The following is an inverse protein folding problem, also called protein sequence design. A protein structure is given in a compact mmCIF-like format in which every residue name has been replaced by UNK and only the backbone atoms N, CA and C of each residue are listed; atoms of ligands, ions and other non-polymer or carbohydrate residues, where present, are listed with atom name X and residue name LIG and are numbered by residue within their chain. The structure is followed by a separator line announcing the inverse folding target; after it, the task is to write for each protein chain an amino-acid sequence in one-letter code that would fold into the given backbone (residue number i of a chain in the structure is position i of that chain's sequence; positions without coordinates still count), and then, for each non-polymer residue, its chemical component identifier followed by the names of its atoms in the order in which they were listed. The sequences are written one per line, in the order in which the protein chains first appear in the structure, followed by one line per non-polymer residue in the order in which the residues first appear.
data_IF_763349546191
#
_entry.id   IF_763349546191
#
_cell.length_a   1.000
_cell.length_b   1.000
_cell.length_c   1.000
_cell.angle_alpha   90.00
_cell.angle_beta   90.00
_cell.angle_gamma   90.00
#
_symmetry.space_group_name_H-M   'P 1'
#
loop_
_entity.id
_entity.type
_entity.pdbx_description
1 polymer ?
#
# COMPACT_ATOMS: atom_id res chain seq x y z
N UNK A 1 15.31 -5.04 -11.63
CA UNK A 1 13.76 -4.08 -10.87
C UNK A 1 14.07 -3.48 -9.61
N UNK A 2 13.65 -2.34 -9.68
CA UNK A 2 13.89 -2.18 -7.94
C UNK A 2 12.78 -1.27 -7.99
N UNK A 3 12.66 -1.54 -6.46
CA UNK A 3 11.14 -0.78 -5.53
C UNK A 3 11.33 -0.55 -4.45
N UNK A 4 10.57 -0.09 -3.79
CA UNK A 4 10.38 0.80 -2.31
C UNK A 4 9.32 0.16 -1.72
N UNK A 5 9.36 -0.42 -0.36
CA UNK A 5 8.26 -0.64 0.62
C UNK A 5 8.45 0.66 1.54
N UNK A 6 7.44 1.18 1.86
CA UNK A 6 7.09 2.37 2.52
C UNK A 6 6.58 1.59 4.23
N UNK A 7 7.96 1.62 4.86
CA UNK A 7 8.05 1.28 6.43
C UNK A 7 7.87 2.60 7.18
N UNK A 8 6.68 3.76 6.62
CA UNK A 8 6.42 4.62 7.67
C UNK A 8 5.56 4.07 8.40
N UNK A 9 5.22 4.81 9.88
CA UNK A 9 4.70 4.43 11.20
C UNK A 9 3.24 5.23 10.76
N UNK A 10 2.12 4.24 10.38
CA UNK A 10 0.45 5.20 10.31
C UNK A 10 0.59 6.59 9.27
N UNK A 11 1.58 6.52 8.15
CA UNK A 11 1.73 7.69 7.22
C UNK A 11 0.31 8.45 7.12
N UNK A 12 0.55 9.67 6.99
CA UNK A 12 -0.55 10.50 5.77
C UNK A 12 -0.73 10.17 4.43
N UNK A 13 -1.40 10.67 3.82
CA UNK A 13 -1.35 10.74 2.36
C UNK A 13 -0.97 11.67 1.85
N UNK A 14 -0.56 12.87 1.95
CA UNK A 14 0.72 13.09 2.01
C UNK A 14 2.01 12.60 2.04
N UNK A 15 2.20 11.91 2.88
CA UNK A 15 3.81 10.98 2.95
C UNK A 15 3.96 9.93 2.27
N UNK A 16 3.02 9.22 2.08
CA UNK A 16 2.54 8.31 1.28
C UNK A 16 2.87 8.76 -0.55
N UNK A 17 2.34 9.84 -0.96
CA UNK A 17 2.55 10.48 -2.05
C UNK A 17 3.76 10.89 -2.10
N UNK A 18 4.38 11.79 -1.47
CA UNK A 18 5.74 12.15 -1.20
C UNK A 18 6.85 11.01 -1.44
N UNK A 19 6.78 9.76 -0.85
CA UNK A 19 7.74 9.12 -0.76
C UNK A 19 7.22 8.14 -1.62
N UNK A 20 6.22 8.09 -2.98
CA UNK A 20 5.92 7.27 -4.12
C UNK A 20 6.38 8.18 -5.28
N UNK A 21 6.69 9.59 -5.11
CA UNK A 21 7.24 10.39 -6.00
C UNK A 21 8.67 10.46 -6.07
N UNK A 22 8.91 10.22 -4.47
CA UNK A 22 10.65 10.69 -4.69
C UNK A 22 11.21 9.41 -5.31
N UNK A 23 10.40 7.85 -4.84
CA UNK A 23 10.97 6.94 -5.38
C UNK A 23 10.86 6.83 -6.98
N UNK A 24 9.89 7.41 -7.80
CA UNK A 24 9.45 7.35 -8.88
C UNK A 24 10.53 8.40 -9.77
N UNK A 25 11.07 9.51 -9.25
CA UNK A 25 12.22 10.24 -9.66
C UNK A 25 13.40 9.95 -9.31
N UNK A 26 13.34 8.89 -8.67
CA UNK A 26 14.65 8.20 -8.21
C UNK A 26 14.61 6.97 -9.08
N UNK A 27 13.91 6.82 -9.68
CA UNK A 27 14.18 4.96 -11.05
C UNK A 27 13.27 3.96 -10.70
N UNK A 28 12.56 4.18 -9.43
CA UNK A 28 11.92 3.07 -8.74
C UNK A 28 10.94 2.10 -9.96
N UNK A 29 10.65 1.48 -10.26
CA UNK A 29 9.87 0.74 -10.97
C UNK A 29 8.19 0.13 -10.38
N UNK A 30 8.26 -0.25 -8.76
CA UNK A 30 7.14 -0.21 -8.11
C UNK A 30 7.29 0.50 -6.63
N UNK A 31 6.17 1.02 -6.06
CA UNK A 31 6.27 1.53 -4.54
C UNK A 31 5.14 0.78 -3.96
N UNK A 32 5.33 -0.02 -2.77
CA UNK A 32 4.52 -0.82 -1.63
C UNK A 32 4.18 -0.46 -0.19
N UNK A 33 2.74 -0.15 -0.06
CA UNK A 33 2.11 0.41 1.45
C UNK A 33 1.74 -0.65 2.19
N UNK A 34 1.82 -0.79 3.54
CA UNK A 34 1.74 -1.40 4.05
C UNK A 34 -0.05 -1.42 4.90
N UNK A 35 -0.75 -2.53 4.87
CA UNK A 35 -2.15 -3.03 5.47
C UNK A 35 -2.21 -3.16 6.59
N UNK A 36 -2.06 -2.38 7.20
CA UNK A 36 -2.55 -2.46 8.94
C UNK A 36 -3.74 -2.40 9.46
N UNK A 37 -4.71 -2.74 10.19
CA UNK A 37 -6.16 -2.62 10.66
C UNK A 37 -6.09 -1.70 11.74
N UNK A 38 -4.86 -1.13 11.88
CA UNK A 38 -5.04 0.02 13.41
C UNK A 38 -4.13 1.33 12.59
N UNK A 39 -3.80 1.44 11.11
CA UNK A 39 -3.91 2.62 10.37
C UNK A 39 -4.53 2.95 9.58
N UNK A 40 -4.40 4.11 9.01
CA UNK A 40 -4.89 4.52 7.81
C UNK A 40 -4.97 3.86 6.72
N UNK A 41 -6.20 3.65 5.88
CA UNK A 41 -6.59 2.62 5.07
C UNK A 41 -5.84 2.59 3.81
N UNK A 42 -4.89 1.78 3.70
CA UNK A 42 -3.99 1.66 2.10
C UNK A 42 -4.82 1.62 1.04
N UNK A 43 -5.64 1.13 0.77
CA UNK A 43 -6.46 1.45 -0.81
C UNK A 43 -6.59 2.95 -0.80
N UNK A 44 -7.04 3.78 0.14
CA UNK A 44 -7.88 5.21 -0.33
C UNK A 44 -6.26 6.04 -0.40
N UNK A 45 -4.82 5.54 0.47
CA UNK A 45 -3.41 5.90 0.13
C UNK A 45 -2.81 5.89 -1.17
N UNK A 46 -3.28 4.34 -1.53
CA UNK A 46 -2.66 3.37 -2.91
C UNK A 46 -3.72 4.77 -3.97
N UNK A 47 -4.76 5.04 -4.10
CA UNK A 47 -5.89 5.66 -4.58
C UNK A 47 -4.98 7.20 -5.52
N UNK A 48 -4.27 7.39 -3.68
CA UNK A 48 -4.07 8.97 -4.07
C UNK A 48 -2.66 9.01 -4.40
N UNK A 49 -1.80 7.92 -4.34
CA UNK A 49 -0.58 7.64 -4.71
C UNK A 49 -0.72 7.20 -6.44
N UNK A 50 -1.68 6.71 -6.92
CA UNK A 50 -1.62 6.45 -8.56
C UNK A 50 -2.30 7.85 -9.21
N UNK A 51 -3.21 8.52 -8.50
CA UNK A 51 -3.62 10.01 -9.27
C UNK A 51 -1.66 11.00 -9.19
N UNK A 52 -1.34 11.06 -8.02
CA UNK A 52 0.19 11.87 -7.75
C UNK A 52 1.25 11.08 -8.84
N UNK A 53 1.11 10.16 -9.52
CA UNK A 53 2.54 9.50 -10.20
C UNK A 53 1.75 9.11 -11.47
N UNK A 54 2.82 8.68 -12.80
CA UNK A 54 2.71 8.35 -13.94
C UNK A 54 3.55 6.98 -14.02
N UNK A 55 4.53 6.13 -14.10
CA UNK A 55 5.07 5.59 -13.99
C UNK A 55 5.13 3.96 -13.39
N UNK A 56 5.37 4.51 -12.09
CA UNK A 56 5.73 3.47 -10.88
C UNK A 56 4.22 2.69 -10.73
N UNK A 57 4.46 1.53 -10.80
CA UNK A 57 3.67 0.27 -10.52
C UNK A 57 3.27 0.73 -8.67
N UNK A 58 1.97 0.35 -8.39
CA UNK A 58 1.46 0.65 -6.94
C UNK A 58 0.53 -0.49 -6.30
N UNK A 59 1.11 -0.63 -5.36
CA UNK A 59 -0.31 -1.53 -4.65
C UNK A 59 0.32 -2.04 -2.72
N UNK A 60 -0.54 -2.62 -2.32
CA UNK A 60 -0.17 -3.02 -1.34
C UNK A 60 0.80 -4.16 -1.17
N UNK A 61 1.82 -4.21 0.06
CA UNK A 61 2.77 -4.86 -0.07
C UNK A 61 3.23 -5.22 1.52
N UNK A 62 2.49 -6.06 2.07
CA UNK A 62 1.37 -6.62 1.76
C UNK A 62 -0.42 -6.66 2.33
N UNK A 63 -1.60 -6.83 1.75
CA UNK A 63 -2.64 -6.50 1.69
C UNK A 63 -2.85 -7.76 3.03
N UNK A 64 -3.94 -7.69 4.06
CA UNK A 64 -4.18 -8.76 5.01
C UNK A 64 -5.23 -9.38 4.37
N UNK A 65 -5.36 -10.99 4.16
CA UNK A 65 -6.36 -11.22 3.44
C UNK A 65 -7.77 -11.69 4.84
N UNK A 66 -7.39 -11.22 5.90
CA UNK A 66 -8.17 -11.42 6.85
C UNK A 66 -8.74 -9.99 7.29
N UNK A 67 -8.75 -8.73 6.92
CA UNK A 67 -8.82 -7.52 7.11
C UNK A 67 -10.07 -7.09 6.60
N UNK A 68 -10.54 -7.65 5.57
CA UNK A 68 -11.38 -7.55 4.19
C UNK A 68 -12.11 -8.67 3.55
N UNK A 69 -13.38 -8.83 3.06
CA UNK A 69 -13.64 -9.69 2.10
C UNK A 69 -12.76 -10.13 1.13
N UNK A 70 -12.71 -11.20 0.79
CA UNK A 70 -12.06 -11.08 -1.00
C UNK A 70 -12.47 -10.47 -1.93
N UNK A 71 -14.16 -10.50 -1.86
CA UNK A 71 -14.67 -9.49 -3.21
C UNK A 71 -14.06 -8.36 -2.86
N UNK A 72 -14.32 -7.88 -1.63
CA UNK A 72 -13.88 -6.56 -1.46
C UNK A 72 -12.63 -5.64 -1.98
N UNK A 73 -11.57 -6.62 -1.88
CA UNK A 73 -10.00 -6.94 -2.11
C UNK A 73 -10.07 -6.72 -3.76
N UNK A 74 -10.87 -7.60 -4.03
CA UNK A 74 -10.56 -7.63 -5.60
C UNK A 74 -11.32 -5.96 -6.39
N UNK A 75 -12.13 -5.58 -5.87
CA UNK A 75 -13.61 -4.76 -5.74
C UNK A 75 -12.59 -3.42 -6.17
N UNK A 76 -11.93 -3.21 -4.66
CA UNK A 76 -10.84 -2.23 -4.42
C UNK A 76 -9.95 -2.17 -5.46
N UNK A 77 -9.22 -3.27 -5.86
CA UNK A 77 -8.43 -3.57 -7.28
C UNK A 77 -8.86 -3.04 -8.28
N UNK A 78 -9.69 -3.77 -8.69
CA UNK A 78 -10.47 -2.81 -9.63
C UNK A 78 -10.53 -1.65 -10.04
N UNK A 79 -10.91 -0.81 -9.14
CA UNK A 79 -11.30 0.83 -9.15
C UNK A 79 -9.47 1.21 -9.18
N UNK A 80 -8.78 0.97 -8.37
CA UNK A 80 -7.20 1.34 -8.23
C UNK A 80 -6.76 0.96 -9.59
N UNK A 81 -6.99 0.04 -10.63
CA UNK A 81 -6.65 -0.52 -11.79
C UNK A 81 -7.15 1.09 -13.03
N UNK A 82 -8.65 1.40 -12.82
CA UNK A 82 -8.94 3.28 -13.02
C UNK A 82 -7.76 3.86 -13.45
N UNK A 83 -7.42 3.94 -12.34
CA UNK A 83 -6.39 5.43 -11.85
C UNK A 83 -5.03 4.81 -12.36
N UNK A 84 -4.83 3.44 -12.05
CA UNK A 84 -3.42 3.33 -12.17
C UNK A 84 -3.54 2.25 -13.35
N UNK A 85 -3.67 2.40 -15.10
CA UNK A 85 -3.86 1.33 -15.74
C UNK A 85 -2.59 0.98 -16.25
N UNK A 86 -2.41 -0.46 -15.79
CA UNK A 86 -1.31 -1.27 -15.75
C UNK A 86 -0.60 -1.08 -15.00
N UNK A 87 -0.50 -0.28 -13.85
CA UNK A 87 0.62 -0.38 -12.99
C UNK A 87 0.06 -0.16 -11.44
N UNK A 88 -1.02 -1.85 -11.53
CA UNK A 88 -1.35 -1.92 -10.00
C UNK A 88 -0.69 -3.44 -9.78
N UNK A 89 -0.53 -3.63 -8.64
CA UNK A 89 -0.02 -5.19 -8.16
C UNK A 89 -0.87 -5.49 -7.02
N UNK A 90 -1.26 -6.78 -6.37
CA UNK A 90 -1.56 -7.26 -5.35
C UNK A 90 -0.99 -7.51 -4.56
N UNK A 91 -0.15 -7.55 -3.70
CA UNK A 91 0.57 -8.41 -2.42
C UNK A 91 -0.84 -8.99 -1.89
N UNK A 92 -0.61 -10.01 -1.48
CA UNK A 92 -1.42 -11.00 -0.45
C UNK A 92 -0.66 -11.64 0.92
N UNK A 93 -0.87 -11.37 1.96
CA UNK A 93 -0.28 -11.93 3.01
C UNK A 93 -1.56 -12.79 4.19
N UNK A 94 -1.18 -13.70 4.64
CA UNK A 94 -1.50 -14.32 5.82
C UNK A 94 -1.55 -13.18 7.04
N UNK A 95 -1.43 -12.17 7.22
CA UNK A 95 -1.04 -11.18 8.15
C UNK A 95 -0.29 -11.34 9.46
N UNK A 96 -0.04 -10.50 10.07
CA UNK A 96 0.46 -10.72 11.15
C UNK A 96 0.00 -11.04 12.43
N UNK A 97 0.28 -12.15 14.00
CA UNK A 97 -0.23 -11.74 14.65
C UNK A 97 -0.37 -11.01 15.49
N UNK A 98 -1.72 -10.20 15.44
CA UNK A 98 -2.09 -9.26 16.35
C UNK A 98 -1.41 -9.29 17.96
N UNK A 99 -1.25 -10.30 18.64
CA UNK A 99 -0.51 -10.92 19.45
C UNK A 99 0.32 -10.69 20.23
N UNK A 100 1.21 -10.85 18.89
CA UNK A 100 2.56 -10.83 18.96
C UNK A 100 3.08 -8.96 18.71
N UNK A 101 2.22 -8.58 17.63
CA UNK A 101 2.94 -6.86 18.11
C UNK A 101 2.43 -6.19 19.04
N UNK A 102 1.23 -6.37 19.67
CA UNK A 102 0.58 -5.91 21.08
C UNK A 102 1.72 -5.42 22.06
N UNK A 103 3.09 -6.76 22.38
CA UNK A 103 3.93 -7.16 23.24
C UNK A 103 5.35 -5.98 22.34
N UNK A 104 5.12 -5.78 21.25
CA UNK A 104 6.49 -4.97 20.91
C UNK A 104 5.88 -3.60 21.06
N UNK A 105 5.18 -3.09 21.16
CA UNK A 105 4.73 -1.77 21.33
C UNK A 105 4.46 -1.58 23.49
N UNK A 106 5.18 -1.59 24.07
CA UNK A 106 5.47 -1.26 25.40
C UNK A 106 4.76 -0.01 25.58
N UNK A 107 3.89 -0.07 26.08
CA UNK A 107 3.56 1.09 27.72
C UNK A 107 4.34 1.21 28.59
#
# INVERSE_FOLDING_TARGET
MVGVVGHMANPTSGDVVSLARSAEVGGATWAGFADAFWWRDVWIQLLAVAEATSRIEVGPAMTNAYLRHPFHTVAALATLQEHASGRTFLGVSAGGDPRRMMYAVGW
#
